data_IF_602004930360
#
_entry.id   IF_602004930360
#
_cell.length_a   1.000
_cell.length_b   1.000
_cell.length_c   1.000
_cell.angle_alpha   90.00
_cell.angle_beta   90.00
_cell.angle_gamma   90.00
#
_symmetry.space_group_name_H-M   'P 1'
#
loop_
_entity.id
_entity.type
_entity.pdbx_description
1 polymer ?
#
# COMPACT_ATOMS: atom_id res chain seq x y z
N UNK A 1 -31.39 -6.31 24.22
CA UNK A 1 -29.46 -6.46 24.40
C UNK A 1 -29.12 -6.89 25.88
N UNK A 2 -28.65 -8.08 25.43
CA UNK A 2 -28.14 -8.80 27.02
C UNK A 2 -26.89 -7.93 26.96
N UNK A 3 -26.89 -7.43 28.15
CA UNK A 3 -25.65 -6.25 28.60
C UNK A 3 -24.30 -7.75 28.82
N UNK A 4 -23.39 -6.76 28.75
CA UNK A 4 -21.97 -8.21 28.86
C UNK A 4 -21.64 -8.43 29.62
N UNK A 5 -21.42 -9.96 29.90
CA UNK A 5 -21.36 -10.44 31.04
C UNK A 5 -19.89 -10.75 31.72
N UNK A 6 -19.69 -11.05 32.67
CA UNK A 6 -18.01 -11.15 32.70
C UNK A 6 -17.98 -12.82 32.82
N UNK A 7 -17.91 -12.79 31.17
CA UNK A 7 -17.34 -13.98 30.82
C UNK A 7 -15.69 -14.09 29.70
N UNK A 8 -15.32 -14.89 29.57
CA UNK A 8 -14.26 -15.10 28.44
C UNK A 8 -14.99 -15.27 26.89
N UNK A 9 -15.01 -14.40 26.32
CA UNK A 9 -15.60 -14.06 24.36
C UNK A 9 -14.08 -14.81 23.50
N UNK A 10 -14.91 -15.32 22.58
CA UNK A 10 -14.25 -15.75 22.09
C UNK A 10 -13.89 -15.08 20.78
N UNK A 11 -13.04 -14.61 19.66
CA UNK A 11 -13.04 -13.75 18.70
C UNK A 11 -14.77 -13.59 17.88
N UNK A 12 -15.14 -14.79 17.79
CA UNK A 12 -16.54 -14.66 17.00
C UNK A 12 -17.49 -13.95 17.78
N UNK A 13 -17.80 -14.23 19.07
CA UNK A 13 -18.27 -13.63 20.27
C UNK A 13 -17.96 -12.00 20.34
N UNK A 14 -17.05 -11.36 20.15
CA UNK A 14 -16.25 -9.91 20.49
C UNK A 14 -16.75 -9.58 19.10
N UNK A 15 -16.30 -10.40 18.24
CA UNK A 15 -17.03 -9.26 17.10
C UNK A 15 -18.84 -9.01 16.34
N UNK A 16 -19.45 -10.47 17.11
CA UNK A 16 -20.34 -10.09 16.71
C UNK A 16 -21.09 -9.01 17.11
N UNK A 17 -20.50 -8.97 18.98
CA UNK A 17 -20.92 -8.05 19.95
C UNK A 17 -20.20 -6.33 19.27
N UNK A 18 -18.93 -5.96 18.76
CA UNK A 18 -19.07 -4.74 18.59
C UNK A 18 -19.27 -4.46 16.82
N UNK A 19 -20.22 -5.47 16.35
CA UNK A 19 -20.64 -5.76 14.98
C UNK A 19 -19.31 -5.69 14.05
N UNK A 20 -18.69 -6.28 14.00
CA UNK A 20 -17.15 -5.90 13.22
C UNK A 20 -16.36 -7.16 12.82
N UNK A 21 -15.81 -7.49 11.89
CA UNK A 21 -14.89 -8.26 11.14
C UNK A 21 -13.85 -9.09 12.17
N UNK A 22 -13.55 -10.64 12.31
CA UNK A 22 -12.98 -10.97 12.65
C UNK A 22 -11.43 -10.44 13.35
N UNK A 23 -11.27 -10.23 11.72
CA UNK A 23 -9.69 -9.37 11.39
C UNK A 23 -9.62 -8.30 12.26
N UNK A 24 -11.10 -7.45 12.08
CA UNK A 24 -10.80 -5.66 12.42
C UNK A 24 -10.43 -5.88 13.91
N UNK A 25 -11.15 -6.77 15.00
CA UNK A 25 -11.56 -7.00 16.04
C UNK A 25 -10.22 -7.55 16.69
N UNK A 26 -8.98 -8.59 16.25
CA UNK A 26 -7.39 -8.81 16.16
C UNK A 26 -6.74 -7.95 16.19
N UNK A 27 -6.91 -7.32 15.21
CA UNK A 27 -6.15 -6.06 14.78
C UNK A 27 -6.20 -5.11 15.92
N UNK A 28 -6.80 -4.53 16.32
CA UNK A 28 -7.47 -3.55 17.32
C UNK A 28 -6.95 -3.79 18.74
N UNK A 29 -7.05 -5.09 18.65
CA UNK A 29 -6.70 -5.21 20.67
C UNK A 29 -5.31 -5.49 20.65
N UNK A 30 -4.85 -6.58 19.34
CA UNK A 30 -3.22 -6.94 19.48
C UNK A 30 -3.03 -5.85 19.63
N UNK A 31 -2.74 -4.21 18.97
CA UNK A 31 -1.96 -3.04 18.49
C UNK A 31 -2.38 -2.76 20.02
N UNK A 32 -3.36 -2.39 20.82
CA UNK A 32 -3.56 -2.17 22.41
C UNK A 32 -3.38 -2.78 23.72
N UNK A 33 -2.81 -3.82 23.07
CA UNK A 33 -2.43 -5.20 24.66
C UNK A 33 -4.08 -5.42 24.83
N UNK A 34 -4.79 -5.44 24.45
CA UNK A 34 -6.27 -5.67 24.38
C UNK A 34 -7.02 -6.95 24.26
N UNK A 35 -6.63 -8.00 24.84
CA UNK A 35 -6.61 -9.65 24.51
C UNK A 35 -5.75 -10.52 25.02
N UNK A 36 -5.99 -11.52 25.47
CA UNK A 36 -5.26 -12.93 25.62
C UNK A 36 -4.80 -13.46 24.45
N UNK A 37 -3.91 -13.94 24.24
CA UNK A 37 -3.29 -15.20 23.61
C UNK A 37 -3.04 -16.02 24.05
N UNK A 38 -3.59 -17.29 23.34
CA UNK A 38 -3.12 -18.79 23.85
C UNK A 38 -2.64 -19.49 22.85
N UNK A 39 -1.36 -19.19 22.09
CA UNK A 39 -1.09 -20.11 21.32
C UNK A 39 -1.98 -19.16 19.65
N UNK A 40 -2.88 -19.91 19.31
CA UNK A 40 -3.26 -19.55 18.32
C UNK A 40 -4.74 -19.11 18.41
N UNK A 41 -5.45 -19.04 19.61
CA UNK A 41 -6.59 -18.36 20.02
C UNK A 41 -6.25 -17.16 20.49
N UNK A 42 -7.65 -16.39 20.32
CA UNK A 42 -7.64 -14.97 21.33
C UNK A 42 -8.74 -15.03 21.34
N UNK A 43 -8.36 -14.86 23.04
CA UNK A 43 -9.94 -14.47 23.81
C UNK A 43 -9.80 -13.21 24.49
N UNK A 44 -11.31 -12.67 24.88
CA UNK A 44 -11.39 -11.37 25.41
C UNK A 44 -11.92 -11.58 26.70
N UNK A 45 -11.86 -10.86 27.24
CA UNK A 45 -12.36 -10.66 28.80
C UNK A 45 -13.62 -9.24 28.58
N UNK A 46 -14.48 -8.88 29.10
CA UNK A 46 -15.17 -7.78 29.23
C UNK A 46 -14.36 -6.53 29.09
N UNK A 47 -13.64 -6.76 29.78
CA UNK A 47 -12.69 -5.49 30.12
C UNK A 47 -12.09 -5.13 28.69
N UNK A 48 -11.44 -5.96 28.14
CA UNK A 48 -11.07 -5.67 27.20
C UNK A 48 -11.96 -5.00 25.94
N UNK A 49 -13.07 -6.01 25.66
CA UNK A 49 -14.11 -5.60 24.80
C UNK A 49 -14.59 -3.65 24.72
N UNK A 50 -15.03 -3.65 26.32
CA UNK A 50 -14.68 -2.20 26.69
C UNK A 50 -13.86 -1.31 26.63
N UNK A 51 -12.28 -1.78 26.56
CA UNK A 51 -10.92 -0.78 26.04
C UNK A 51 -11.27 -1.15 25.10
N UNK A 52 -11.26 -1.75 23.72
CA UNK A 52 -11.56 -1.47 22.55
C UNK A 52 -12.29 -0.53 22.39
N UNK A 53 -13.32 -0.21 22.63
CA UNK A 53 -14.57 0.99 22.48
C UNK A 53 -13.99 1.97 22.93
N UNK A 54 -13.04 2.31 23.86
CA UNK A 54 -12.41 3.24 24.01
C UNK A 54 -11.28 3.50 23.71
N UNK A 55 -10.54 2.67 23.33
CA UNK A 55 -9.65 2.88 22.55
C UNK A 55 -9.97 3.55 21.09
N UNK A 56 -10.86 3.80 20.62
CA UNK A 56 -11.83 3.41 19.44
C UNK A 56 -12.52 4.82 19.66
N UNK A 57 -12.63 5.65 20.47
CA UNK A 57 -13.38 7.12 20.91
C UNK A 57 -12.20 7.88 19.85
N UNK A 58 -13.14 8.58 19.68
CA UNK A 58 -12.48 9.96 18.83
C UNK A 58 -12.11 10.87 20.01
N UNK A 59 -11.07 10.80 20.15
CA UNK A 59 -10.70 11.88 21.08
C UNK A 59 -10.93 12.94 20.84
N UNK A 60 -11.03 14.40 21.27
CA UNK A 60 -11.37 15.51 21.28
C UNK A 60 -9.98 16.32 20.71
N UNK A 61 -10.37 16.74 19.40
CA UNK A 61 -9.12 17.27 18.23
C UNK A 61 -8.38 18.47 19.92
N UNK A 62 -7.50 18.12 20.18
CA UNK A 62 -6.80 18.78 21.29
C UNK A 62 -5.91 17.90 21.99
N UNK A 63 -6.00 16.83 22.53
CA UNK A 63 -5.06 15.86 22.94
C UNK A 63 -3.87 14.99 21.92
N UNK A 64 -2.42 15.60 22.15
CA UNK A 64 -1.71 15.03 21.89
C UNK A 64 -1.55 13.91 21.63
N UNK A 65 -1.89 12.85 20.91
CA UNK A 65 -2.43 11.50 20.79
C UNK A 65 -0.87 11.36 19.67
N UNK A 66 0.28 11.14 20.37
CA UNK A 66 1.11 10.40 19.45
C UNK A 66 1.51 10.54 18.41
N UNK A 67 1.42 11.46 17.14
CA UNK A 67 2.38 11.87 16.43
C UNK A 67 2.86 13.34 16.44
N UNK A 68 3.79 13.60 17.65
CA UNK A 68 4.67 14.56 17.77
C UNK A 68 5.86 14.09 17.20
N UNK A 69 6.45 14.46 15.76
CA UNK A 69 8.18 14.37 15.50
C UNK A 69 8.10 14.31 14.09
N UNK A 70 6.76 14.32 13.41
CA UNK A 70 7.38 14.82 11.92
C UNK A 70 7.41 16.25 11.52
N UNK A 71 7.13 17.11 12.26
CA UNK A 71 7.18 18.50 11.57
C UNK A 71 8.61 19.34 11.71
N UNK A 72 9.39 19.25 12.58
CA UNK A 72 10.61 18.87 12.40
C UNK A 72 11.60 18.06 11.68
N UNK A 73 11.53 17.58 11.41
CA UNK A 73 12.39 16.91 9.99
C UNK A 73 11.98 17.49 8.43
N UNK A 74 10.62 17.55 8.77
CA UNK A 74 10.37 18.25 7.10
C UNK A 74 11.05 19.71 7.27
N UNK A 75 11.41 20.38 8.19
CA UNK A 75 12.48 22.22 8.20
C UNK A 75 13.44 22.11 8.52
N UNK A 76 14.07 20.63 8.69
CA UNK A 76 15.56 20.03 8.77
C UNK A 76 16.26 20.89 7.36
N UNK A 77 16.80 22.31 7.89
CA UNK A 77 17.74 22.83 7.34
C UNK A 77 19.27 21.51 6.04
N UNK A 78 19.26 22.25 4.98
CA UNK A 78 20.82 21.42 4.89
C UNK A 78 22.03 22.04 5.35
N UNK A 79 22.68 20.97 6.14
CA UNK A 79 23.91 20.67 6.94
C UNK A 79 23.63 20.52 8.54
N UNK A 80 22.22 20.50 8.94
CA UNK A 80 21.70 20.07 10.19
C UNK A 80 22.14 18.61 10.24
N UNK A 81 22.59 18.57 11.59
CA UNK A 81 22.33 16.35 11.75
C UNK A 81 21.37 16.18 11.36
N UNK A 82 20.34 16.16 11.68
CA UNK A 82 19.04 16.01 11.21
C UNK A 82 18.90 16.01 9.95
N UNK A 83 18.84 16.64 9.28
CA UNK A 83 18.82 16.71 7.33
C UNK A 83 19.83 15.64 7.35
N UNK A 84 20.91 15.53 7.54
CA UNK A 84 22.02 14.30 7.02
C UNK A 84 21.30 13.14 6.81
N UNK A 85 20.86 12.56 8.76
CA UNK A 85 20.78 11.22 8.96
C UNK A 85 19.50 10.84 8.52
N UNK A 86 18.52 11.69 8.62
CA UNK A 86 16.88 11.33 8.30
C UNK A 86 16.12 12.07 7.35
N UNK A 87 17.16 13.21 6.82
CA UNK A 87 16.44 13.85 5.38
C UNK A 87 16.81 12.68 3.86
N UNK A 88 18.58 13.37 4.10
CA UNK A 88 19.17 12.95 2.77
C UNK A 88 19.14 11.85 2.38
N UNK A 89 18.76 10.36 3.34
CA UNK A 89 19.09 8.89 2.67
C UNK A 89 17.35 8.99 2.21
N UNK A 90 16.43 9.37 2.76
CA UNK A 90 15.01 9.26 2.33
C UNK A 90 14.52 10.38 0.44
N UNK A 91 15.32 10.98 0.77
CA UNK A 91 15.64 11.45 -0.11
C UNK A 91 16.32 10.93 -1.68
N UNK A 92 17.46 10.07 -1.44
CA UNK A 92 17.87 9.61 -2.09
C UNK A 92 17.66 8.70 -2.44
N UNK A 93 16.71 7.70 -1.54
CA UNK A 93 16.23 6.46 -1.57
C UNK A 93 14.83 6.83 -2.84
N UNK A 94 14.44 8.05 -2.71
CA UNK A 94 13.12 8.54 -3.77
C UNK A 94 13.80 8.40 -5.42
N UNK A 95 15.02 9.66 -5.16
CA UNK A 95 15.95 9.76 -6.47
C UNK A 95 15.85 8.10 -7.02
N UNK A 96 16.42 7.20 -6.37
CA UNK A 96 16.72 5.75 -6.66
C UNK A 96 15.60 5.13 -7.37
N UNK A 97 14.22 5.22 -6.82
CA UNK A 97 13.11 5.11 -7.43
C UNK A 97 12.56 5.82 -8.64
N UNK A 98 12.72 7.04 -8.53
CA UNK A 98 12.46 7.43 -9.82
C UNK A 98 13.22 7.26 -10.86
N UNK A 99 15.00 7.23 -11.13
CA UNK A 99 15.71 7.06 -11.74
C UNK A 99 15.31 5.53 -11.98
N UNK A 100 14.52 4.49 -11.41
CA UNK A 100 14.46 3.34 -11.65
C UNK A 100 13.44 3.36 -12.63
N UNK A 101 11.99 4.03 -12.19
CA UNK A 101 10.77 4.07 -12.92
C UNK A 101 11.25 4.77 -14.32
N UNK A 102 12.02 5.96 -14.46
CA UNK A 102 12.51 6.49 -16.01
C UNK A 102 13.11 5.45 -16.44
N UNK A 103 14.07 4.58 -16.24
CA UNK A 103 14.66 3.07 -16.59
C UNK A 103 13.69 2.43 -17.46
N UNK A 104 12.58 2.14 -16.83
CA UNK A 104 11.25 1.56 -17.32
C UNK A 104 10.59 1.97 -18.26
N UNK A 105 10.53 3.62 -17.82
CA UNK A 105 9.69 3.97 -18.94
C UNK A 105 10.31 4.38 -20.60
N UNK A 106 11.90 4.62 -20.43
CA UNK A 106 12.77 4.32 -21.76
C UNK A 106 12.43 3.14 -22.40
N UNK A 107 12.74 2.25 -21.46
CA UNK A 107 13.48 0.75 -22.20
C UNK A 107 11.59 0.02 -23.01
N UNK A 108 10.57 0.96 -22.11
CA UNK A 108 8.77 0.63 -22.51
C UNK A 108 9.16 1.56 -23.98
N UNK A 109 9.62 2.71 -24.08
CA UNK A 109 9.25 3.63 -25.42
C UNK A 109 10.57 2.39 -26.47
N UNK A 110 11.78 2.10 -26.21
CA UNK A 110 12.67 1.57 -26.97
C UNK A 110 11.95 0.55 -27.54
N UNK A 111 11.20 -0.21 -26.69
CA UNK A 111 10.42 -1.46 -27.10
C UNK A 111 9.03 -0.80 -27.61
N UNK A 112 8.55 0.00 -28.02
CA UNK A 112 7.26 0.54 -28.43
C UNK A 112 8.20 1.04 -29.97
N UNK A 113 9.27 0.97 -30.11
CA UNK A 113 9.97 1.86 -31.02
C UNK A 113 10.53 1.21 -32.34
N UNK A 114 10.69 -0.16 -31.38
CA UNK A 114 11.12 -1.39 -32.19
C UNK A 114 10.06 -2.43 -32.97
N UNK A 115 8.99 -2.15 -32.39
CA UNK A 115 7.71 -2.95 -32.65
C UNK A 115 6.64 -2.00 -33.82
N UNK A 116 7.44 -0.38 -33.73
CA UNK A 116 7.02 0.36 -34.56
C UNK A 116 8.02 0.33 -35.81
N UNK A 117 8.90 0.04 -36.05
CA UNK A 117 9.87 0.01 -37.21
C UNK A 117 9.63 -1.60 -37.65
N UNK A 118 9.45 -2.99 -37.27
CA UNK A 118 9.56 -4.36 -37.73
C UNK A 118 7.82 -3.91 -38.11
N UNK A 119 7.28 -3.56 -37.37
CA UNK A 119 5.47 -3.24 -38.33
C UNK A 119 5.71 -1.88 -39.46
N UNK A 120 6.85 -1.30 -39.78
CA UNK A 120 7.10 -0.43 -41.02
C UNK A 120 7.66 -1.43 -41.88
N UNK A 121 8.64 -2.06 -41.70
CA UNK A 121 9.44 -2.74 -42.11
C UNK A 121 8.66 -4.00 -43.08
N UNK A 122 7.50 -4.63 -41.87
CA UNK A 122 6.44 -5.66 -42.47
C UNK A 122 5.95 -5.11 -43.84
N UNK A 123 5.15 -4.16 -43.44
CA UNK A 123 4.97 -3.18 -43.97
C UNK A 123 5.65 -2.55 -46.15
N UNK A 124 6.25 -2.43 -45.58
CA UNK A 124 7.28 -2.24 -47.15
C UNK A 124 7.21 -3.26 -47.65
N UNK A 125 7.73 -4.23 -47.21
CA UNK A 125 7.98 -5.82 -47.16
C UNK A 125 6.50 -6.26 -49.02
N UNK A 126 5.28 -6.29 -47.26
CA UNK A 126 3.99 -6.79 -48.13
C UNK A 126 3.78 -5.50 -49.36
N UNK A 127 4.34 -3.96 -49.05
CA UNK A 127 3.99 -3.50 -50.56
C UNK A 127 4.88 -3.54 -51.86
N UNK A 128 6.14 -4.12 -51.40
CA UNK A 128 6.83 -4.57 -52.99
C UNK A 128 6.73 -5.89 -52.98
N UNK A 129 6.17 -7.03 -52.77
CA UNK A 129 5.84 -7.34 -52.83
C UNK A 129 4.42 -7.84 -53.67
N UNK A 130 3.32 -7.12 -53.17
CA UNK A 130 2.41 -6.86 -53.84
C UNK A 130 2.56 -5.83 -55.16
N UNK A 131 3.91 -5.13 -55.63
CA UNK A 131 4.36 -4.81 -56.39
C UNK A 131 4.86 -5.75 -57.80
N UNK A 132 5.45 -6.66 -56.68
CA UNK A 132 6.29 -7.52 -57.92
C UNK A 132 5.51 -8.71 -57.95
N UNK A 133 3.87 -9.02 -58.31
CA UNK A 133 3.05 -10.10 -58.37
C UNK A 133 2.89 -9.33 -59.73
N UNK A 134 3.11 -9.79 -61.15
CA UNK A 134 2.85 -9.82 -62.62
C UNK A 134 1.17 -9.91 -62.59
N UNK A 135 0.72 -8.60 -63.20
CA UNK A 135 -0.83 -8.40 -63.89
C UNK A 135 -0.94 -9.64 -64.48
N UNK A 136 -1.16 -10.50 -64.37
CA UNK A 136 -1.32 -12.13 -64.87
C UNK A 136 -2.97 -12.34 -64.59
N UNK A 137 -3.75 -11.13 -65.38
CA UNK A 137 -5.21 -11.59 -65.50
C UNK A 137 -5.68 -10.00 -66.13
N UNK A 138 -5.54 -10.14 -67.24
CA UNK A 138 -6.35 -9.57 -68.71
C UNK A 138 -6.16 -10.42 -69.76
N UNK A 139 -6.92 -11.47 -69.65
CA UNK A 139 -7.23 -12.21 -70.99
C UNK A 139 -8.80 -12.90 -70.19
#
# INVERSE_FOLDING_TARGET
MSGLEDKIYTVDEAADYLRWTRRGVIKVAKRHGLCMVRGREVTFTKADILGIIEALRPKPSGAPVGRQAVSAVRYALPGTRLYELVVKPNLERQARKEAQRERFAKARQEQRELAAESKRQEAARKRAAKAAQPRSKLL
#
